data_IF_496757224185
#
_entry.id   IF_496757224185
#
_cell.length_a   1.000
_cell.length_b   1.000
_cell.length_c   1.000
_cell.angle_alpha   90.00
_cell.angle_beta   90.00
_cell.angle_gamma   90.00
#
_symmetry.space_group_name_H-M   'P 1'
#
loop_
_entity.id
_entity.type
_entity.pdbx_description
1 polymer ?
#
# COMPACT_ATOMS: atom_id res chain seq x y z
N UNK A 1 1.70 -19.61 -4.00
CA UNK A 1 2.10 -18.34 -4.55
C UNK A 1 1.10 -17.32 -3.71
N UNK A 2 1.88 -16.16 -4.05
CA UNK A 2 1.69 -15.16 -3.52
C UNK A 2 0.67 -13.69 -3.60
N UNK A 3 -0.26 -13.18 -2.97
CA UNK A 3 -1.47 -12.63 -3.14
C UNK A 3 -1.75 -11.43 -3.37
N UNK A 4 -1.06 -10.73 -4.76
CA UNK A 4 -1.41 -9.27 -5.19
C UNK A 4 -2.35 -8.68 -4.60
N UNK A 5 -3.40 -9.13 -4.29
CA UNK A 5 -4.57 -8.38 -4.03
C UNK A 5 -5.45 -9.21 -2.85
N UNK A 6 -5.89 -8.89 -2.16
CA UNK A 6 -6.81 -9.74 -0.82
C UNK A 6 -7.65 -8.61 -0.18
N UNK A 7 -9.13 -9.44 0.57
CA UNK A 7 -9.84 -8.39 0.84
C UNK A 7 -10.45 -8.19 2.36
N UNK A 8 -10.94 -7.24 2.70
CA UNK A 8 -11.35 -7.43 4.33
C UNK A 8 -12.50 -6.70 4.24
N UNK A 9 -13.36 -7.07 5.29
CA UNK A 9 -15.54 -6.71 4.34
C UNK A 9 -15.10 -6.14 2.95
N UNK A 10 -15.61 -4.73 2.96
CA UNK A 10 -15.77 -4.21 1.86
C UNK A 10 -14.74 -3.69 0.96
N UNK A 11 -13.80 -3.65 1.63
CA UNK A 11 -12.18 -3.06 0.65
C UNK A 11 -11.95 -4.32 0.05
N UNK A 12 -11.25 -3.95 -1.41
CA UNK A 12 -9.93 -4.34 -1.65
C UNK A 12 -8.45 -4.09 -1.48
N UNK A 13 -7.57 -4.79 -1.10
CA UNK A 13 -6.45 -4.08 -0.44
C UNK A 13 -5.53 -4.98 -1.73
N UNK A 14 -4.16 -3.91 -2.34
CA UNK A 14 -2.87 -4.21 -2.50
C UNK A 14 -1.87 -4.60 -2.03
N UNK A 15 -1.64 -5.30 -2.71
CA UNK A 15 0.06 -5.85 -2.05
C UNK A 15 1.19 -5.71 -2.76
N UNK A 16 1.90 -4.65 -2.60
CA UNK A 16 2.72 -4.05 -3.77
C UNK A 16 4.21 -4.10 -3.58
N UNK A 17 4.76 -4.51 -2.40
CA UNK A 17 6.17 -4.37 -1.91
C UNK A 17 6.22 -5.03 -0.59
N UNK A 18 7.48 -5.81 -0.41
CA UNK A 18 8.00 -6.36 1.29
C UNK A 18 9.07 -5.05 1.32
N UNK A 19 9.34 -4.26 0.81
CA UNK A 19 10.46 -2.71 0.97
C UNK A 19 9.64 -2.24 2.32
N UNK A 20 10.23 -2.06 2.75
CA UNK A 20 9.33 -0.59 3.97
C UNK A 20 10.85 0.11 4.82
N UNK A 21 10.88 1.08 5.07
CA UNK A 21 12.11 2.27 4.79
C UNK A 21 11.92 1.74 6.78
N UNK A 22 10.89 0.92 7.74
CA UNK A 22 11.12 0.63 8.76
C UNK A 22 10.76 -0.73 8.93
N UNK A 23 11.31 -0.81 10.34
CA UNK A 23 11.77 -2.68 10.58
C UNK A 23 10.97 -2.30 12.36
N UNK A 24 9.81 -2.57 11.95
CA UNK A 24 8.95 -1.99 13.42
C UNK A 24 8.94 -3.44 13.96
N UNK A 25 9.34 -3.59 15.16
CA UNK A 25 9.07 -4.69 15.78
C UNK A 25 7.93 -5.33 16.34
N UNK A 26 6.99 -4.92 16.15
CA UNK A 26 5.55 -4.90 16.10
C UNK A 26 4.75 -5.15 14.70
N UNK A 27 5.53 -5.60 13.62
CA UNK A 27 4.92 -5.36 12.35
C UNK A 27 4.54 -7.33 12.05
N UNK A 28 3.61 -7.22 11.41
CA UNK A 28 2.56 -8.40 11.53
C UNK A 28 3.54 -9.63 10.98
N UNK A 29 4.26 -8.75 9.64
CA UNK A 29 5.60 -9.57 8.62
C UNK A 29 6.34 -10.55 9.26
N UNK A 30 6.90 -9.55 10.86
CA UNK A 30 7.63 -10.94 11.52
C UNK A 30 7.32 -12.10 12.03
N UNK A 31 5.63 -12.02 12.03
CA UNK A 31 4.99 -13.25 13.14
C UNK A 31 3.93 -14.12 12.15
N UNK A 32 3.67 -13.53 10.69
CA UNK A 32 2.87 -14.24 9.96
C UNK A 32 3.64 -13.75 8.66
N UNK A 33 2.56 -15.25 7.54
CA UNK A 33 2.81 -14.65 6.31
C UNK A 33 2.34 -14.16 5.79
N UNK A 34 0.86 -13.33 6.06
CA UNK A 34 -0.66 -13.47 5.81
C UNK A 34 -1.30 -12.90 6.83
N UNK A 35 -2.65 -12.31 5.81
CA UNK A 35 -3.93 -11.71 6.75
C UNK A 35 -5.11 -12.37 6.37
N UNK A 36 -5.94 -13.09 6.87
CA UNK A 36 -7.75 -13.79 7.06
C UNK A 36 -7.49 -14.43 5.42
N UNK A 37 -5.92 -15.29 5.71
CA UNK A 37 -6.25 -16.68 5.09
C UNK A 37 -5.36 -16.26 3.89
N UNK A 38 -4.93 -14.81 3.23
CA UNK A 38 -4.26 -14.54 2.28
C UNK A 38 -2.77 -14.60 2.54
N UNK A 39 -1.77 -14.80 1.83
CA UNK A 39 -0.10 -15.05 2.25
C UNK A 39 0.46 -13.61 1.23
N UNK A 40 1.08 -12.78 2.05
CA UNK A 40 0.97 -11.70 1.82
C UNK A 40 2.45 -11.31 1.50
N UNK A 41 3.71 -12.18 1.65
CA UNK A 41 5.15 -12.65 1.47
C UNK A 41 5.15 -12.22 0.06
N UNK A 42 5.21 -11.59 -0.76
CA UNK A 42 6.40 -11.37 -2.61
C UNK A 42 6.94 -12.27 -2.41
N UNK A 43 7.00 -12.99 -3.82
CA UNK A 43 8.15 -13.62 -4.14
C UNK A 43 8.69 -12.53 -5.26
N UNK A 44 8.64 -11.53 -5.48
CA UNK A 44 9.07 -10.54 -6.18
C UNK A 44 8.45 -9.10 -6.05
N UNK A 45 9.02 -8.08 -6.85
CA UNK A 45 8.44 -6.77 -6.50
C UNK A 45 7.50 -7.02 -8.08
N UNK A 46 5.75 -7.39 -7.84
CA UNK A 46 4.95 -6.99 -8.99
C UNK A 46 5.22 -5.91 -10.35
N UNK A 47 5.01 -6.26 -11.17
CA UNK A 47 4.89 -4.84 -11.86
C UNK A 47 3.49 -4.61 -12.00
N UNK A 48 3.42 -3.02 -12.22
CA UNK A 48 1.64 -2.49 -12.58
C UNK A 48 0.80 -3.03 -13.14
N UNK A 49 0.92 -3.47 -14.76
CA UNK A 49 0.44 -4.53 -15.13
C UNK A 49 0.28 -5.29 -14.42
N UNK A 50 1.06 -6.18 -13.66
CA UNK A 50 0.13 -7.49 -12.74
C UNK A 50 -0.08 -6.78 -11.89
N UNK A 51 -0.37 -6.35 -11.19
CA UNK A 51 -1.46 -5.79 -10.27
C UNK A 51 -2.49 -5.18 -11.12
N UNK A 52 -2.73 -4.43 -12.17
CA UNK A 52 -4.09 -4.33 -12.53
C UNK A 52 -4.92 -5.20 -13.17
N UNK A 53 -3.78 -6.34 -13.31
CA UNK A 53 -4.85 -7.80 -14.31
C UNK A 53 -5.34 -8.74 -12.72
N UNK A 54 -4.83 -8.45 -11.42
CA UNK A 54 -4.95 -9.20 -10.16
C UNK A 54 -6.68 -8.34 -9.86
N UNK A 55 -6.43 -7.24 -9.98
CA UNK A 55 -7.66 -5.94 -9.89
C UNK A 55 -8.59 -6.59 -10.57
N UNK A 56 -8.21 -6.58 -11.95
CA UNK A 56 -9.30 -7.24 -12.79
C UNK A 56 -10.14 -8.74 -12.60
N UNK A 57 -8.97 -9.46 -12.01
CA UNK A 57 -9.34 -11.19 -11.46
C UNK A 57 -10.89 -10.61 -10.49
N UNK A 58 -10.16 -9.85 -9.31
CA UNK A 58 -11.34 -10.08 -8.42
C UNK A 58 -11.96 -8.52 -8.04
N UNK A 59 -12.20 -7.92 -8.92
CA UNK A 59 -12.98 -6.84 -8.50
C UNK A 59 -14.61 -7.01 -9.59
N UNK A 60 -15.35 -7.12 -8.52
CA UNK A 60 -16.77 -7.44 -8.44
C UNK A 60 -17.65 -5.72 -8.52
N UNK A 61 -18.34 -5.51 -9.24
CA UNK A 61 -18.83 -3.86 -9.11
C UNK A 61 -19.56 -3.99 -8.02
N UNK A 62 -19.58 -2.99 -7.21
CA UNK A 62 -21.20 -3.01 -6.05
C UNK A 62 -20.53 -3.22 -4.83
N UNK A 63 -19.84 -4.34 -5.00
CA UNK A 63 -18.75 -4.94 -3.86
C UNK A 63 -17.76 -4.12 -3.07
N UNK A 64 -17.00 -3.14 -3.86
CA UNK A 64 -16.23 -2.77 -2.72
C UNK A 64 -16.45 -1.39 -2.61
N UNK A 65 -15.95 -0.99 -1.75
CA UNK A 65 -16.29 0.61 -1.01
C UNK A 65 -14.85 1.09 -1.59
N UNK A 66 -13.88 0.80 -1.45
CA UNK A 66 -12.74 1.43 -1.88
C UNK A 66 -11.70 0.82 -2.29
N UNK A 67 -10.82 1.06 -2.95
CA UNK A 67 -9.40 0.14 -3.04
C UNK A 67 -8.10 0.65 -2.44
N UNK A 68 -7.59 0.01 -1.35
CA UNK A 68 -6.25 0.32 -0.54
C UNK A 68 -5.31 -0.48 -0.67
N UNK A 69 -4.14 0.48 -1.27
CA UNK A 69 -2.50 0.34 -1.16
C UNK A 69 -2.32 -0.26 0.06
N UNK A 70 -1.96 -1.75 0.88
CA UNK A 70 -1.49 -1.80 2.12
C UNK A 70 -1.21 -2.71 1.72
N UNK A 71 0.15 -3.41 2.28
CA UNK A 71 0.77 -4.90 2.30
C UNK A 71 1.70 -5.19 3.11
N UNK A 72 2.68 -5.78 2.84
CA UNK A 72 3.62 -6.27 3.88
C UNK A 72 4.72 -4.87 3.83
N UNK A 73 4.93 -4.25 3.34
CA UNK A 73 5.63 -3.25 2.92
C UNK A 73 5.14 -1.97 2.84
N UNK A 74 5.82 -0.84 2.36
CA UNK A 74 5.43 1.02 1.95
C UNK A 74 4.97 0.94 0.88
N UNK A 75 3.76 1.37 0.70
CA UNK A 75 3.37 1.23 -0.69
C UNK A 75 4.07 2.85 -1.56
N UNK A 76 4.90 3.72 -1.06
CA UNK A 76 5.40 4.52 -1.52
C UNK A 76 6.54 4.46 -1.40
N UNK A 77 7.41 3.31 -1.35
CA UNK A 77 8.71 2.78 -2.04
C UNK A 77 8.67 2.47 -3.40
N UNK A 78 7.37 2.81 -3.85
CA UNK A 78 6.91 2.52 -4.69
C UNK A 78 6.00 2.94 -5.79
N UNK A 79 6.31 4.63 -5.60
CA UNK A 79 5.36 5.57 -5.93
C UNK A 79 4.92 5.52 -7.35
N UNK A 80 5.77 5.19 -8.35
CA UNK A 80 5.67 5.24 -10.02
C UNK A 80 4.08 3.96 -10.15
N UNK A 81 3.94 2.99 -9.48
CA UNK A 81 3.52 2.24 -9.32
C UNK A 81 2.30 2.08 -8.73
N UNK A 82 1.53 2.93 -7.88
CA UNK A 82 0.64 3.51 -6.97
C UNK A 82 0.15 4.51 -7.89
N UNK A 83 0.95 5.49 -8.60
CA UNK A 83 0.63 6.32 -9.24
C UNK A 83 -0.03 5.74 -10.61
N UNK A 84 0.55 4.95 -11.51
CA UNK A 84 0.12 4.55 -12.53
C UNK A 84 -1.56 3.68 -11.98
N UNK A 85 -1.06 2.99 -11.23
CA UNK A 85 -2.38 1.85 -10.76
C UNK A 85 -3.21 2.71 -10.29
N UNK A 86 -2.94 3.80 -9.61
CA UNK A 86 -4.55 4.62 -9.14
C UNK A 86 -5.27 5.25 -10.35
N UNK A 87 -4.24 5.79 -11.33
CA UNK A 87 -4.87 6.37 -12.57
C UNK A 87 -5.74 5.42 -13.25
N UNK A 88 -5.13 4.20 -13.48
CA UNK A 88 -5.98 2.97 -14.27
C UNK A 88 -7.39 2.75 -13.29
N UNK A 89 -7.18 2.54 -11.92
CA UNK A 89 -8.41 2.63 -11.19
C UNK A 89 -9.60 3.46 -11.55
N UNK A 90 -8.98 4.86 -11.48
CA UNK A 90 -9.84 6.15 -11.47
C UNK A 90 -10.66 6.10 -12.89
N UNK A 91 -9.37 5.76 -14.04
CA UNK A 91 -10.19 5.40 -15.47
C UNK A 91 -11.42 4.75 -15.50
N UNK A 92 -10.97 3.50 -14.88
CA UNK A 92 -11.62 2.31 -15.16
C UNK A 92 -13.21 2.03 -14.27
N UNK A 93 -13.02 2.10 -13.52
CA UNK A 93 -13.80 1.80 -12.25
C UNK A 93 -14.25 2.91 -11.36
N UNK A 94 -13.61 3.85 -11.46
CA UNK A 94 -14.21 5.20 -10.52
C UNK A 94 -14.49 5.27 -9.40
N UNK A 95 -13.77 4.24 -8.38
CA UNK A 95 -13.94 3.92 -7.09
C UNK A 95 -12.63 4.77 -6.54
N UNK A 96 -13.25 4.82 -5.05
CA UNK A 96 -12.15 5.43 -4.14
C UNK A 96 -11.03 4.85 -4.26
N UNK A 97 -9.97 5.33 -4.02
CA UNK A 97 -8.37 4.65 -3.55
C UNK A 97 -7.71 5.63 -2.26
N UNK A 98 -7.50 4.87 -1.27
CA UNK A 98 -6.34 5.01 -0.29
C UNK A 98 -5.82 4.43 0.20
N UNK A 99 -4.30 5.04 0.67
CA UNK A 99 -3.14 4.66 1.16
C UNK A 99 -3.02 4.38 2.36
N UNK A 100 -2.33 3.52 2.82
CA UNK A 100 -1.83 3.03 4.01
C UNK A 100 -0.36 3.37 3.96
N UNK A 101 0.42 4.69 4.94
CA UNK A 101 1.49 4.28 4.85
C UNK A 101 2.46 4.92 6.39
N UNK A 102 3.39 4.70 6.55
CA UNK A 102 4.09 5.39 7.51
C UNK A 102 4.78 6.95 7.44
N UNK A 103 3.85 7.54 6.63
CA UNK A 103 3.98 8.75 5.95
C UNK A 103 5.34 9.56 5.95
N UNK A 104 6.44 9.03 5.63
CA UNK A 104 7.87 8.94 5.27
C UNK A 104 7.89 9.51 3.69
N UNK A 105 6.89 9.08 3.16
CA UNK A 105 6.67 9.85 1.52
C UNK A 105 7.68 10.45 0.75
N UNK A 106 8.53 11.62 1.37
CA UNK A 106 8.85 13.11 0.74
C UNK A 106 10.33 12.31 0.98
N UNK A 107 10.58 11.52 2.25
CA UNK A 107 12.37 10.97 2.69
C UNK A 107 12.58 9.70 1.36
N UNK A 108 11.13 9.29 0.39
CA UNK A 108 11.48 7.91 0.51
C UNK A 108 11.41 8.88 -1.67
N UNK A 109 10.76 9.75 -1.40
CA UNK A 109 11.00 10.37 -2.97
C UNK A 109 11.44 11.79 -3.00
N UNK A 110 12.32 11.79 -2.33
CA UNK A 110 13.65 13.17 -2.68
C UNK A 110 13.35 13.51 -4.10
N UNK A 111 12.61 15.03 -3.62
CA UNK A 111 12.44 15.86 -4.91
C UNK A 111 11.63 15.89 -6.19
N UNK A 112 10.39 15.06 -5.42
CA UNK A 112 9.47 14.73 -6.12
C UNK A 112 8.19 15.65 -4.93
N UNK A 113 6.90 16.28 -5.98
CA UNK A 113 6.15 16.81 -5.62
C UNK A 113 4.99 15.80 -5.01
N UNK A 114 5.16 15.04 -4.04
CA UNK A 114 4.66 13.51 -3.35
C UNK A 114 3.27 14.07 -3.32
N UNK A 115 2.50 15.08 -2.81
CA UNK A 115 1.37 15.06 -2.77
C UNK A 115 0.62 15.87 -3.79
N UNK A 116 1.21 16.54 -4.58
CA UNK A 116 0.22 16.87 -5.93
C UNK A 116 0.48 16.11 -6.53
N UNK A 117 0.98 14.66 -6.98
CA UNK A 117 1.35 14.16 -7.93
C UNK A 117 0.17 12.74 -7.82
N UNK A 118 -0.06 12.21 -5.83
CA UNK A 118 -0.81 11.62 -5.96
C UNK A 118 -2.35 11.85 -5.68
N UNK A 119 -2.33 13.59 -5.92
CA UNK A 119 -3.93 14.11 -5.70
C UNK A 119 -3.82 13.98 -6.93
N UNK A 120 -3.19 14.29 -8.03
CA UNK A 120 -3.21 14.19 -9.72
C UNK A 120 -3.88 12.74 -10.13
N UNK A 121 -3.62 12.43 -9.25
CA UNK A 121 -2.97 10.63 -9.68
C UNK A 121 -4.92 10.09 -9.34
N UNK A 122 -5.29 10.87 -8.36
CA UNK A 122 -6.81 10.64 -8.29
C UNK A 122 -6.69 9.70 -6.58
N UNK A 123 -5.76 9.76 -5.71
CA UNK A 123 -5.93 9.57 -4.33
C UNK A 123 -6.91 10.15 -3.62
N UNK A 124 -7.84 9.30 -2.76
CA UNK A 124 -8.93 10.05 -2.09
C UNK A 124 -8.81 10.03 -0.92
N UNK A 125 -7.89 9.51 -0.06
CA UNK A 125 -7.62 9.20 1.15
C UNK A 125 -6.34 8.53 1.42
N UNK A 126 -5.56 9.07 2.23
CA UNK A 126 -4.59 8.45 3.55
C UNK A 126 -4.44 8.21 4.61
N UNK A 127 -4.23 6.96 4.93
CA UNK A 127 -4.40 6.84 6.70
C UNK A 127 -2.67 6.44 6.81
N UNK A 128 -2.33 7.38 8.14
CA UNK A 128 -0.80 7.09 8.65
C UNK A 128 -0.60 6.77 9.60
N UNK A 129 0.82 5.67 9.64
CA UNK A 129 0.87 5.24 10.74
C UNK A 129 1.78 5.31 11.49
N UNK A 130 0.97 6.75 12.75
CA UNK A 130 1.96 7.26 13.43
C UNK A 130 1.86 6.64 14.96
N UNK A 131 3.01 5.50 15.29
CA UNK A 131 3.29 4.70 16.39
C UNK A 131 3.82 5.06 17.31
N UNK A 132 4.32 6.61 17.71
CA UNK A 132 5.02 6.55 18.92
C UNK A 132 4.32 8.36 18.83
N UNK A 133 5.23 9.34 20.29
CA UNK A 133 4.49 10.10 19.99
C UNK A 133 5.61 11.08 20.29
N UNK A 134 7.15 10.39 20.15
CA UNK A 134 8.15 11.44 20.10
C UNK A 134 9.51 10.40 19.43
N UNK A 135 10.07 11.12 19.10
CA UNK A 135 11.65 10.98 18.63
C UNK A 135 12.07 9.42 19.24
N UNK A 136 12.38 9.38 20.14
CA UNK A 136 13.11 8.14 20.78
C UNK A 136 12.21 7.00 21.19
N UNK A 137 10.94 6.98 21.15
CA UNK A 137 9.84 5.79 21.05
C UNK A 137 9.68 5.63 20.00
N UNK A 138 9.73 6.69 18.80
CA UNK A 138 9.50 5.79 17.13
C UNK A 138 10.33 5.07 16.96
N UNK A 139 11.68 5.82 17.13
CA UNK A 139 13.07 4.75 16.68
C UNK A 139 13.23 3.93 17.21
N UNK A 140 13.33 3.48 18.55
CA UNK A 140 12.82 2.21 19.43
C UNK A 140 11.86 1.60 18.76
N UNK A 141 10.85 1.70 18.36
CA UNK A 141 9.53 0.89 18.37
C UNK A 141 9.84 0.35 16.83
N UNK A 142 9.91 1.71 15.92
CA UNK A 142 10.03 1.24 14.16
C UNK A 142 10.90 1.28 13.51
N UNK A 143 12.24 1.13 14.57
CA UNK A 143 13.15 0.98 13.78
C UNK A 143 13.54 1.56 12.53
N UNK A 144 13.06 2.61 12.07
CA UNK A 144 13.94 3.69 10.40
C UNK A 144 15.11 2.82 10.32
N UNK A 145 15.38 2.28 8.86
CA UNK A 145 16.67 2.67 8.35
C UNK A 145 17.38 3.64 7.50
#
# INVERSE_FOLDING_TARGET
>A
MSDLVYWLGNSLYLNLTNRCPNNCYFCIKNFSKGVSGFNLVLDEEPSSAKIIAKIQEHYKKDLWKEIVFCGFGEPLMRMDCVLEVTKWIKKNLKIKVRIITTGQAYLLNKDRKVIKKLKEAGVDKMSISLNAQDKDTYNRICCPK
#
